data_IF_500396618688
#
_entry.id   IF_500396618688
#
_cell.length_a   1.000
_cell.length_b   1.000
_cell.length_c   1.000
_cell.angle_alpha   90.00
_cell.angle_beta   90.00
_cell.angle_gamma   90.00
#
_symmetry.space_group_name_H-M   'P 1'
#
loop_
_entity.id
_entity.type
_entity.pdbx_description
1 polymer ?
#
# COMPACT_ATOMS: atom_id res chain seq x y z
N UNK A 1 -17.84 1.03 -10.40
CA UNK A 1 -16.93 1.53 -9.49
C UNK A 1 -15.97 1.90 -10.28
N UNK A 2 -15.52 3.02 -10.42
CA UNK A 2 -14.28 3.35 -11.23
C UNK A 2 -13.19 2.59 -10.17
N UNK A 3 -12.19 1.75 -10.61
CA UNK A 3 -10.66 1.14 -9.99
C UNK A 3 -9.92 2.26 -10.33
N UNK A 4 -9.28 2.34 -8.89
CA UNK A 4 -8.19 3.53 -8.94
C UNK A 4 -7.09 2.23 -9.33
N UNK A 5 -5.78 2.91 -9.86
CA UNK A 5 -4.47 2.29 -9.53
C UNK A 5 -3.69 3.29 -8.23
N UNK A 6 -2.95 2.58 -7.19
CA UNK A 6 -2.34 3.61 -6.31
C UNK A 6 -1.23 2.82 -6.07
N UNK A 7 -0.35 4.05 -6.59
CA UNK A 7 1.36 3.90 -5.86
C UNK A 7 1.46 4.13 -4.61
N UNK A 8 2.04 3.84 -3.61
CA UNK A 8 2.41 3.30 -2.39
C UNK A 8 3.93 2.89 -1.99
N UNK A 9 4.28 4.75 -2.21
CA UNK A 9 5.72 4.76 -1.67
C UNK A 9 6.09 4.45 0.24
N UNK A 10 7.06 3.47 0.34
CA UNK A 10 6.94 2.91 1.79
C UNK A 10 5.99 2.31 2.22
N UNK A 11 5.39 1.53 0.83
CA UNK A 11 4.18 0.59 1.06
C UNK A 11 4.27 -0.81 2.39
N UNK A 12 5.86 -1.09 2.93
CA UNK A 12 5.91 -2.37 3.49
C UNK A 12 5.74 -1.42 5.10
N UNK A 13 5.70 -0.32 5.36
CA UNK A 13 5.73 0.67 6.38
C UNK A 13 4.03 0.11 7.11
N UNK A 14 4.48 0.85 8.10
CA UNK A 14 3.43 0.94 9.33
C UNK A 14 1.50 1.38 8.81
N UNK A 15 1.69 2.78 8.30
CA UNK A 15 0.96 3.51 7.50
C UNK A 15 0.49 2.32 6.04
N UNK A 16 1.67 2.28 5.29
CA UNK A 16 2.06 2.34 3.72
C UNK A 16 0.72 0.61 3.96
N UNK A 17 0.80 -0.09 4.66
CA UNK A 17 0.11 -1.37 4.82
C UNK A 17 -1.48 -1.35 5.14
N UNK A 18 -1.25 -0.55 5.96
CA UNK A 18 -2.85 -0.02 6.22
C UNK A 18 -3.02 0.71 5.16
N UNK A 19 -2.87 1.95 4.73
CA UNK A 19 -3.07 2.54 3.26
C UNK A 19 -3.23 1.40 1.68
N UNK A 20 -2.60 0.60 2.18
CA UNK A 20 -2.82 -1.06 0.88
C UNK A 20 -3.60 -1.37 0.93
N UNK A 21 -4.13 -2.26 2.21
CA UNK A 21 -5.33 -3.05 2.60
C UNK A 21 -6.80 -1.75 2.26
N UNK A 22 -6.30 -0.77 3.03
CA UNK A 22 -8.18 -0.22 2.67
C UNK A 22 -7.72 -0.10 1.15
N UNK A 23 -7.08 0.45 0.70
CA UNK A 23 -7.99 0.53 -0.92
C UNK A 23 -8.06 -1.07 -1.87
N UNK A 24 -7.24 -2.07 -1.09
CA UNK A 24 -7.59 -3.11 -1.46
C UNK A 24 -8.95 -3.77 -1.82
N UNK A 25 -9.27 -3.64 0.04
CA UNK A 25 -10.66 -3.34 0.29
C UNK A 25 -12.11 -2.35 -1.07
N UNK A 26 -11.49 -1.73 -1.18
CA UNK A 26 -12.48 -0.88 -2.60
C UNK A 26 -12.19 -1.31 -4.00
N UNK A 27 -11.78 -2.19 -3.56
CA UNK A 27 -11.41 -2.89 -5.21
C UNK A 27 -10.10 -1.84 -6.17
N UNK A 28 -9.21 -1.22 -5.48
CA UNK A 28 -8.26 -0.64 -6.51
C UNK A 28 -7.06 -1.63 -6.77
N UNK A 29 -6.40 -1.31 -7.57
CA UNK A 29 -5.32 -1.80 -8.25
C UNK A 29 -4.25 -0.90 -7.08
N UNK A 30 -3.54 -2.15 -6.44
CA UNK A 30 -2.28 -1.32 -5.54
C UNK A 30 -0.55 -1.42 -5.92
N UNK A 31 -0.10 -0.52 -5.98
CA UNK A 31 1.60 -0.91 -6.19
C UNK A 31 2.38 -0.82 -4.95
N UNK A 32 2.71 -1.59 -4.18
CA UNK A 32 3.69 -1.02 -3.03
C UNK A 32 5.12 -1.00 -3.60
N UNK A 33 6.07 0.02 -3.40
CA UNK A 33 7.41 0.60 -3.61
C UNK A 33 7.91 0.44 -2.35
N UNK A 34 9.01 -0.71 -1.61
CA UNK A 34 9.26 -0.46 -0.62
C UNK A 34 11.14 -0.85 -0.72
N UNK A 35 12.07 0.10 0.31
CA UNK A 35 13.62 -0.45 0.26
C UNK A 35 13.68 -1.35 1.12
N UNK A 36 12.65 -1.75 1.88
CA UNK A 36 12.65 -2.45 3.14
C UNK A 36 13.90 -1.98 4.14
N UNK A 37 14.18 -1.03 4.61
CA UNK A 37 14.64 -0.32 4.98
C UNK A 37 14.70 -0.61 6.92
N UNK A 38 13.48 -0.34 7.00
CA UNK A 38 13.10 -0.48 8.28
C UNK A 38 12.34 -1.56 8.62
N UNK A 39 13.26 -2.30 10.03
CA UNK A 39 13.05 -3.55 10.65
C UNK A 39 11.78 -3.15 11.25
N UNK A 40 10.58 -4.36 11.09
CA UNK A 40 9.22 -4.22 11.85
C UNK A 40 9.32 -4.55 13.27
N UNK A 41 8.17 -4.30 14.07
CA UNK A 41 8.72 -4.71 15.42
C UNK A 41 7.40 -5.44 15.90
#
# INVERSE_FOLDING_TARGET
MNKKTCLITGGAGFIGTNVAANHLKKGDKVIAFDNLYRVGT
#
